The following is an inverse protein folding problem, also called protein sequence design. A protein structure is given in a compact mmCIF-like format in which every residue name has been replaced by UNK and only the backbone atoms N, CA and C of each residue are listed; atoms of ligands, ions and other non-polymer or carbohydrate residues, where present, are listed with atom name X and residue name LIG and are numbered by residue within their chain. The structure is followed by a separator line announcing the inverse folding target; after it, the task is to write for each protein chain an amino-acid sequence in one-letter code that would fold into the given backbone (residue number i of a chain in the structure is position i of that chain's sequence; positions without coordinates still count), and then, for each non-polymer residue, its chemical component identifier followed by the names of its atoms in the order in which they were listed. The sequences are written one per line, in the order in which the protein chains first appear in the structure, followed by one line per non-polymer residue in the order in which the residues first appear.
data_IF_499708565749
#
_entry.id   IF_499708565749
#
_cell.length_a   1.000
_cell.length_b   1.000
_cell.length_c   1.000
_cell.angle_alpha   90.00
_cell.angle_beta   90.00
_cell.angle_gamma   90.00
#
_symmetry.space_group_name_H-M   'P 1'
#
loop_
_entity.id
_entity.type
_entity.pdbx_description
1 polymer ?
#
# COMPACT_ATOMS: atom_id res chain seq x y z
N UNK A 1 31.62 18.60 -32.59
CA UNK A 1 30.48 18.78 -31.64
C UNK A 1 30.29 17.07 -31.49
N UNK A 2 29.97 16.26 -30.55
CA UNK A 2 29.48 15.27 -30.44
C UNK A 2 28.09 15.14 -30.70
N UNK A 3 27.38 14.82 -31.11
CA UNK A 3 25.76 14.44 -31.06
C UNK A 3 25.63 13.52 -29.78
N UNK A 4 25.37 14.31 -29.28
CA UNK A 4 24.36 13.84 -27.49
C UNK A 4 23.03 13.27 -28.14
N UNK A 5 22.98 12.21 -27.88
CA UNK A 5 21.24 11.88 -27.96
C UNK A 5 20.47 11.98 -26.73
N UNK A 6 19.83 12.99 -26.38
CA UNK A 6 18.92 13.34 -25.55
C UNK A 6 17.77 12.68 -25.77
N UNK A 7 17.39 11.35 -24.75
CA UNK A 7 16.31 10.63 -24.58
C UNK A 7 15.38 11.24 -23.66
N UNK A 8 14.02 11.36 -23.89
CA UNK A 8 12.73 11.87 -23.24
C UNK A 8 12.23 10.69 -22.62
N UNK A 9 13.41 10.77 -21.17
CA UNK A 9 13.14 9.90 -20.04
C UNK A 9 11.51 9.56 -19.41
N UNK A 10 10.31 10.55 -20.01
CA UNK A 10 8.92 10.51 -19.69
C UNK A 10 8.65 11.08 -20.94
N UNK A 11 7.80 9.97 -21.96
CA UNK A 11 7.50 10.68 -22.95
C UNK A 11 5.99 10.97 -22.44
N UNK A 12 5.44 12.05 -23.04
CA UNK A 12 3.56 12.45 -22.66
C UNK A 12 2.74 11.36 -23.09
N UNK A 13 3.43 10.66 -23.49
CA UNK A 13 2.08 9.94 -24.44
C UNK A 13 1.76 8.03 -23.86
N UNK A 14 2.68 7.75 -22.71
CA UNK A 14 3.06 6.70 -22.72
C UNK A 14 1.37 6.52 -21.18
N UNK A 15 0.99 5.89 -21.36
CA UNK A 15 -0.11 5.45 -20.38
C UNK A 15 0.54 4.54 -19.21
N UNK A 16 0.42 4.97 -18.15
CA UNK A 16 1.07 3.68 -17.21
C UNK A 16 -0.16 2.63 -17.26
N UNK A 17 0.13 1.58 -17.19
CA UNK A 17 -0.93 0.21 -16.95
C UNK A 17 -0.55 -0.43 -15.49
N UNK A 18 -1.92 -0.40 -15.00
CA UNK A 18 -1.35 -1.83 -13.56
C UNK A 18 -1.12 -2.95 -14.11
N UNK A 19 -0.24 -3.54 -12.79
CA UNK A 19 -0.02 -4.97 -13.13
C UNK A 19 -0.41 -5.94 -13.54
N UNK A 20 -2.23 -5.59 -13.08
CA UNK A 20 -3.37 -6.55 -13.51
C UNK A 20 -3.72 -6.02 -14.35
N UNK A 21 -3.60 -4.90 -15.75
CA UNK A 21 -4.30 -4.46 -16.59
C UNK A 21 -4.04 -5.73 -17.65
N UNK A 22 -3.28 -6.61 -17.57
CA UNK A 22 -3.28 -7.62 -18.85
C UNK A 22 -4.69 -8.56 -18.42
N UNK A 23 -4.96 -8.95 -17.14
CA UNK A 23 -5.43 -9.85 -16.41
C UNK A 23 -7.09 -9.75 -16.99
N UNK A 24 -7.65 -9.12 -17.93
CA UNK A 24 -8.82 -8.80 -18.27
C UNK A 24 -9.73 -8.98 -17.42
N UNK A 25 -9.65 -8.19 -15.78
CA UNK A 25 -10.44 -8.06 -14.73
C UNK A 25 -12.03 -7.75 -15.10
N UNK A 26 -12.18 -6.55 -16.04
CA UNK A 26 -13.38 -5.89 -16.71
C UNK A 26 -14.02 -7.16 -17.28
N UNK A 27 -13.71 -7.76 -17.94
CA UNK A 27 -14.58 -8.80 -18.68
C UNK A 27 -14.49 -10.29 -17.97
N UNK A 28 -14.00 -10.90 -16.80
CA UNK A 28 -14.54 -11.12 -15.61
C UNK A 28 -14.87 -10.97 -15.23
N UNK A 29 -15.81 -9.69 -15.06
CA UNK A 29 -16.46 -8.73 -14.15
C UNK A 29 -17.76 -9.16 -14.42
N UNK A 30 -18.55 -10.36 -13.49
CA UNK A 30 -19.83 -10.72 -14.03
C UNK A 30 -20.28 -11.74 -14.81
N UNK A 31 -19.61 -12.51 -14.83
CA UNK A 31 -18.79 -13.88 -15.78
C UNK A 31 -19.30 -14.99 -14.43
N UNK A 32 -18.79 -14.30 -13.19
CA UNK A 32 -18.60 -14.93 -11.97
C UNK A 32 -20.42 -15.62 -11.58
N UNK A 33 -20.00 -16.62 -10.50
CA UNK A 33 -21.55 -17.20 -10.27
C UNK A 33 -22.05 -15.82 -9.48
N UNK A 34 -23.68 -15.40 -9.65
CA UNK A 34 -24.43 -15.08 -9.36
C UNK A 34 -24.58 -15.78 -7.52
N UNK A 35 -24.19 -14.41 -6.92
CA UNK A 35 -23.95 -14.40 -5.26
C UNK A 35 -23.21 -15.11 -4.72
N UNK A 36 -21.80 -15.04 -5.72
CA UNK A 36 -20.62 -15.74 -4.68
C UNK A 36 -20.51 -15.13 -3.37
N UNK A 37 -20.81 -13.59 -2.83
CA UNK A 37 -20.45 -13.42 -2.38
C UNK A 37 -19.20 -12.69 -1.58
N UNK A 38 -18.18 -12.53 -2.10
CA UNK A 38 -17.49 -11.64 -2.96
C UNK A 38 -17.17 -11.24 -3.82
N UNK A 39 -16.57 -10.08 -3.87
CA UNK A 39 -16.01 -9.22 -4.91
C UNK A 39 -14.58 -8.73 -4.84
N UNK A 40 -13.98 -9.40 -5.51
CA UNK A 40 -12.31 -8.42 -6.10
C UNK A 40 -12.18 -6.84 -6.96
N UNK A 41 -11.20 -6.28 -6.58
CA UNK A 41 -10.87 -5.29 -7.19
C UNK A 41 -9.58 -4.59 -6.98
N UNK A 42 -8.28 -4.64 -8.47
CA UNK A 42 -7.45 -3.75 -8.14
C UNK A 42 -8.13 -2.27 -7.52
N UNK A 43 -6.91 -1.90 -6.47
CA UNK A 43 -6.74 -0.34 -6.44
C UNK A 43 -6.19 -0.03 -6.75
N UNK A 44 -6.00 0.27 -8.45
CA UNK A 44 -4.72 0.57 -9.66
C UNK A 44 -3.74 2.01 -8.50
N UNK A 45 -2.67 1.56 -9.51
CA UNK A 45 -1.58 3.06 -10.10
C UNK A 45 -1.73 4.12 -8.17
N UNK A 46 -1.83 3.40 -7.16
CA UNK A 46 -1.49 4.15 -6.00
C UNK A 46 0.22 4.11 -5.93
N UNK A 47 0.42 5.29 -5.09
CA UNK A 47 1.68 5.45 -4.54
C UNK A 47 2.23 4.85 -3.28
N UNK A 48 3.24 4.13 -3.21
CA UNK A 48 3.55 3.45 -2.11
C UNK A 48 5.21 3.72 -2.05
N UNK A 49 4.99 4.30 -0.38
CA UNK A 49 6.11 5.12 0.35
C UNK A 49 6.53 3.90 1.33
N UNK A 50 7.72 3.33 1.25
CA UNK A 50 8.13 2.83 2.60
C UNK A 50 8.73 3.76 3.52
N UNK A 51 8.35 3.71 4.48
CA UNK A 51 9.09 4.80 5.69
C UNK A 51 9.73 4.15 6.91
N UNK A 52 10.77 4.51 6.81
CA UNK A 52 11.71 3.99 8.36
C UNK A 52 12.04 5.01 8.90
N UNK A 53 11.98 4.49 10.44
CA UNK A 53 12.55 5.44 11.50
C UNK A 53 12.23 5.17 12.75
N UNK A 54 12.24 5.72 13.90
CA UNK A 54 12.54 4.96 15.68
C UNK A 54 11.20 5.39 15.63
N UNK A 55 10.05 4.38 16.66
CA UNK A 55 9.25 4.20 16.91
C UNK A 55 8.87 4.67 18.52
N UNK A 56 9.81 4.55 18.93
CA UNK A 56 9.80 5.01 20.32
C UNK A 56 10.02 6.76 20.70
N UNK A 57 10.71 7.14 19.82
CA UNK A 57 10.92 8.87 19.34
C UNK A 57 9.60 9.76 19.05
N UNK A 58 9.20 10.23 20.20
CA UNK A 58 8.33 11.11 19.84
C UNK A 58 8.08 11.82 18.90
N UNK A 59 9.10 12.90 18.67
CA UNK A 59 9.58 13.40 17.57
C UNK A 59 9.23 12.61 16.11
N UNK A 60 10.00 11.62 15.84
CA UNK A 60 9.63 11.10 15.04
C UNK A 60 7.69 10.94 14.50
N UNK A 61 6.83 10.22 15.87
CA UNK A 61 5.76 9.78 15.67
C UNK A 61 4.31 11.09 15.19
N UNK A 62 5.47 12.34 16.14
CA UNK A 62 4.71 13.59 15.73
C UNK A 62 4.87 14.10 14.35
N UNK A 63 6.25 14.04 14.02
CA UNK A 63 6.39 14.61 12.34
C UNK A 63 5.45 13.62 11.54
N UNK A 64 5.72 12.52 11.29
CA UNK A 64 4.26 11.62 10.78
C UNK A 64 2.99 11.94 10.78
N UNK A 65 2.51 11.98 12.32
CA UNK A 65 1.22 12.93 12.14
C UNK A 65 1.12 14.29 11.49
N UNK A 66 1.96 15.62 11.83
CA UNK A 66 2.24 16.29 10.87
C UNK A 66 2.04 16.79 9.49
N UNK A 67 2.96 15.57 9.12
CA UNK A 67 2.93 15.11 7.42
C UNK A 67 1.67 14.99 6.85
N UNK A 68 1.06 13.67 7.70
CA UNK A 68 0.45 12.84 6.86
C UNK A 68 -1.22 12.67 7.45
N UNK A 69 -1.35 13.95 8.72
CA UNK A 69 -2.48 13.45 9.45
C UNK A 69 -2.58 12.43 10.37
N UNK A 70 -2.16 11.40 10.06
CA UNK A 70 -2.52 9.95 10.29
C UNK A 70 -1.21 9.80 11.81
N UNK A 71 -2.05 8.98 12.80
CA UNK A 71 -1.15 8.40 13.93
C UNK A 71 -0.45 7.46 13.62
N UNK A 72 1.11 7.09 13.83
CA UNK A 72 1.63 5.93 13.49
C UNK A 72 1.17 4.80 14.04
N UNK A 73 1.01 3.70 13.23
CA UNK A 73 0.43 2.45 13.57
C UNK A 73 1.02 2.05 14.41
N UNK A 74 0.47 1.27 15.66
CA UNK A 74 1.48 0.18 16.46
C UNK A 74 1.79 -1.02 15.67
N UNK A 75 2.37 -1.78 16.29
CA UNK A 75 2.77 -3.43 16.17
C UNK A 75 1.56 -4.38 15.33
N UNK A 76 1.34 -4.81 13.94
CA UNK A 76 0.60 -5.63 13.77
C UNK A 76 -0.89 -4.25 13.23
N UNK A 77 -1.06 -2.97 13.35
CA UNK A 77 -2.33 -2.15 13.08
C UNK A 77 -1.95 -1.54 11.76
N UNK A 78 -3.09 -0.50 11.73
CA UNK A 78 -2.71 -0.29 9.93
C UNK A 78 -3.81 1.36 10.67
N UNK A 79 -3.81 2.22 10.40
CA UNK A 79 -4.56 3.25 10.36
C UNK A 79 -4.69 4.20 8.72
N UNK A 80 -5.91 4.33 8.41
CA UNK A 80 -6.56 5.17 7.15
C UNK A 80 -7.11 6.25 7.62
N UNK A 81 -7.64 7.02 6.48
CA UNK A 81 -7.90 8.33 6.78
C UNK A 81 -8.06 8.37 4.76
N UNK A 82 -9.54 8.16 4.14
CA UNK A 82 -9.84 8.31 2.75
C UNK A 82 -8.96 7.94 2.06
N UNK A 83 -7.84 7.94 0.85
CA UNK A 83 -7.29 7.22 0.20
C UNK A 83 -6.27 7.16 0.36
N UNK A 84 -5.56 7.57 1.71
CA UNK A 84 -4.15 7.54 2.54
C UNK A 84 -4.04 6.13 3.58
N UNK A 85 -3.56 5.63 3.67
CA UNK A 85 -2.99 4.22 4.93
C UNK A 85 -1.33 4.49 5.10
N UNK A 86 -1.40 4.43 6.70
CA UNK A 86 0.06 3.91 6.93
C UNK A 86 -0.20 2.27 7.52
N UNK A 87 0.69 1.54 7.23
CA UNK A 87 0.47 0.09 7.67
C UNK A 87 1.48 0.02 8.42
N UNK A 88 1.54 -0.79 9.56
CA UNK A 88 2.77 -1.33 10.27
C UNK A 88 3.61 -2.75 9.49
N UNK A 89 4.91 -2.39 9.23
CA UNK A 89 5.38 -3.71 8.78
C UNK A 89 6.65 -4.62 9.56
N UNK A 90 6.82 -3.39 10.30
CA UNK A 90 7.93 -3.92 11.23
C UNK A 90 8.13 -2.83 12.34
N UNK A 91 9.00 -3.19 13.62
CA UNK A 91 9.50 -2.26 14.45
C UNK A 91 9.69 -0.67 14.13
N UNK A 92 10.47 -0.78 12.75
CA UNK A 92 10.91 0.74 12.48
C UNK A 92 10.54 1.03 10.83
N UNK A 93 9.77 0.59 10.58
CA UNK A 93 9.40 0.42 9.18
C UNK A 93 7.95 0.20 8.73
N UNK A 94 6.96 1.00 8.17
CA UNK A 94 5.79 1.53 8.11
C UNK A 94 5.44 1.24 6.24
N UNK A 95 4.29 0.76 5.42
CA UNK A 95 4.25 0.70 4.32
C UNK A 95 3.24 2.24 4.28
N UNK A 96 3.30 3.07 3.68
CA UNK A 96 2.56 4.52 3.49
C UNK A 96 1.97 4.50 1.84
N UNK A 97 0.63 4.16 2.18
CA UNK A 97 0.01 4.47 0.33
C UNK A 97 -0.87 5.35 0.22
N UNK A 98 -0.44 6.04 -0.90
CA UNK A 98 -1.03 7.62 -1.28
C UNK A 98 -1.69 7.24 -2.34
N UNK A 99 -2.85 8.47 -2.36
CA UNK A 99 -3.42 8.55 -3.95
C UNK A 99 -2.15 8.44 -5.14
N UNK A 100 -2.24 7.91 -6.13
CA UNK A 100 -0.97 8.32 -7.42
C UNK A 100 -1.08 9.27 -8.06
N UNK A 101 1.06 9.68 -7.99
CA UNK A 101 0.91 11.10 -8.06
C UNK A 101 0.99 11.98 -7.37
N UNK A 102 0.83 11.46 -5.98
CA UNK A 102 1.43 12.44 -4.57
C UNK A 102 2.72 11.91 -4.10
N UNK A 103 3.53 10.74 -4.55
CA UNK A 103 4.32 10.32 -4.08
C UNK A 103 5.40 11.42 -3.43
N UNK A 104 5.82 12.47 -4.71
CA UNK A 104 7.04 13.15 -4.52
C UNK A 104 6.56 13.80 -2.87
N UNK A 105 5.35 14.60 -3.26
CA UNK A 105 4.56 15.58 -2.64
C UNK A 105 4.75 15.55 -0.91
N UNK A 106 4.30 13.97 -0.77
CA UNK A 106 4.37 13.25 0.32
C UNK A 106 5.45 13.09 0.98
N UNK A 107 6.37 12.53 -0.01
CA UNK A 107 7.90 12.09 0.89
C UNK A 107 8.21 13.81 1.00
N UNK A 108 8.15 15.09 -0.11
CA UNK A 108 9.21 16.08 0.55
C UNK A 108 8.31 16.44 1.70
N UNK A 109 6.52 16.39 2.05
CA UNK A 109 6.46 17.18 3.44
C UNK A 109 6.88 16.04 4.83
N UNK A 110 6.90 14.45 4.27
CA UNK A 110 7.64 13.56 5.23
C UNK A 110 9.16 14.11 5.46
N UNK A 111 9.54 14.41 4.59
CA UNK A 111 11.06 15.08 5.04
C UNK A 111 11.43 16.25 5.14
N UNK A 112 10.79 17.12 4.96
CA UNK A 112 10.47 18.90 5.89
C UNK A 112 10.16 18.65 7.48
N UNK A 113 9.15 17.73 7.79
CA UNK A 113 8.50 17.40 9.12
C UNK A 113 9.49 16.89 10.15
N UNK A 114 10.25 15.88 9.62
CA UNK A 114 11.12 15.24 10.01
C UNK A 114 12.40 15.55 9.68
N UNK A 115 12.55 16.86 9.37
CA UNK A 115 13.89 17.21 9.35
C UNK A 115 14.92 16.80 10.81
N UNK A 116 16.26 16.67 10.43
CA UNK A 116 17.29 16.16 11.33
C UNK A 116 17.05 15.00 12.32
N UNK A 117 16.09 14.32 11.63
CA UNK A 117 15.96 12.79 11.93
C UNK A 117 17.13 11.87 11.46
N UNK A 118 17.24 10.74 12.10
CA UNK A 118 17.33 9.67 11.04
C UNK A 118 16.23 8.53 10.86
N UNK A 119 15.45 9.01 9.22
CA UNK A 119 14.89 8.03 8.57
C UNK A 119 15.06 7.87 7.34
N UNK A 120 14.31 7.05 6.72
CA UNK A 120 14.19 6.47 5.15
C UNK A 120 13.07 7.13 4.69
N UNK A 121 12.75 7.26 3.58
CA UNK A 121 11.43 7.64 2.73
C UNK A 121 11.73 6.84 1.57
N UNK A 122 11.47 6.03 0.78
CA UNK A 122 11.56 5.46 -0.64
C UNK A 122 10.51 5.45 -1.35
N UNK A 123 10.20 4.98 -2.50
CA UNK A 123 8.96 5.14 -3.35
C UNK A 123 9.30 3.62 -4.15
N UNK A 124 8.36 2.69 -3.38
CA UNK A 124 7.91 1.44 -3.76
C UNK A 124 6.86 1.22 -4.55
N UNK A 125 6.44 2.23 -5.63
CA UNK A 125 4.97 1.94 -6.40
C UNK A 125 5.24 0.97 -7.32
N UNK A 126 6.23 0.67 -7.93
CA UNK A 126 6.10 -0.24 -8.60
C UNK A 126 6.15 -2.00 -8.61
N UNK A 127 6.52 -2.09 -6.88
CA UNK A 127 6.73 -3.18 -6.30
C UNK A 127 5.98 -4.10 -6.16
N UNK A 128 4.17 -3.46 -6.02
CA UNK A 128 3.79 -4.06 -5.49
C UNK A 128 2.29 -4.28 -6.26
N UNK A 129 0.66 -4.82 -5.72
CA UNK A 129 -0.15 -4.37 -6.37
C UNK A 129 -1.46 -4.35 -5.07
N UNK A 130 -2.16 -3.53 -4.77
CA UNK A 130 -3.38 -3.20 -4.25
C UNK A 130 -4.34 -3.88 -4.72
N UNK A 131 -4.92 -5.38 -4.17
CA UNK A 131 -6.33 -6.39 -4.41
C UNK A 131 -7.08 -5.71 -3.26
N UNK A 132 -8.18 -5.53 -3.39
CA UNK A 132 -9.30 -5.31 -2.20
C UNK A 132 -10.41 -6.39 -2.80
N UNK A 133 -10.56 -7.18 -1.33
CA UNK A 133 -11.33 -8.18 -1.39
C UNK A 133 -12.71 -7.81 -0.31
N UNK A 134 -14.54 -7.49 -1.05
CA UNK A 134 -15.44 -7.39 -0.24
C UNK A 134 -16.28 -8.35 0.01
N UNK A 135 -17.22 -8.67 0.85
CA UNK A 135 -18.57 -9.05 0.54
C UNK A 135 -18.32 -10.20 2.33
N UNK A 136 -19.73 -10.96 2.53
CA UNK A 136 -19.69 -11.84 3.43
C UNK A 136 -18.89 -13.14 3.49
N UNK A 137 -18.15 -13.31 2.48
CA UNK A 137 -17.39 -14.68 2.30
C UNK A 137 -15.76 -14.52 2.03
N UNK A 138 -15.45 -13.09 2.10
CA UNK A 138 -14.56 -13.28 2.30
C UNK A 138 -13.63 -14.17 3.59
N UNK A 139 -13.71 -13.90 4.82
CA UNK A 139 -13.22 -15.01 5.69
C UNK A 139 -12.98 -15.90 5.08
N UNK A 140 -14.17 -16.91 4.44
CA UNK A 140 -14.04 -18.11 3.95
C UNK A 140 -13.03 -18.31 2.90
N UNK A 141 -12.67 -17.16 1.84
CA UNK A 141 -12.03 -17.13 1.20
C UNK A 141 -10.52 -16.74 1.36
N UNK A 142 -9.82 -15.77 2.80
CA UNK A 142 -8.51 -15.79 3.42
C UNK A 142 -8.46 -17.02 4.11
N UNK A 143 -9.54 -17.85 4.67
CA UNK A 143 -8.69 -19.18 5.35
C UNK A 143 -8.54 -20.72 4.63
N UNK A 144 -8.80 -20.21 3.04
CA UNK A 144 -8.25 -21.24 1.75
C UNK A 144 -7.03 -20.38 0.90
N UNK A 145 -6.75 -19.28 1.64
CA UNK A 145 -5.53 -19.00 0.62
C UNK A 145 -4.48 -18.30 1.79
N UNK A 146 -4.49 -18.37 2.70
CA UNK A 146 -3.66 -18.08 4.23
C UNK A 146 -3.50 -19.06 4.80
N UNK A 147 -2.51 -18.90 5.69
CA UNK A 147 -1.97 -19.86 7.15
C UNK A 147 -2.29 -19.33 8.24
N UNK A 148 -2.34 -17.65 8.23
CA UNK A 148 -2.54 -16.98 9.28
C UNK A 148 -4.23 -17.43 9.58
N UNK A 149 -4.05 -17.04 11.36
CA UNK A 149 -5.68 -17.25 11.86
C UNK A 149 -6.47 -15.78 11.59
N UNK A 150 -7.53 -16.40 10.91
CA UNK A 150 -8.75 -14.86 10.29
C UNK A 150 -9.97 -14.84 11.40
N UNK A 151 -9.62 -15.52 12.15
CA UNK A 151 -10.88 -15.84 13.41
C UNK A 151 -11.05 -14.16 13.39
N UNK A 152 -11.90 -13.52 13.66
CA UNK A 152 -12.49 -12.52 14.27
C UNK A 152 -11.87 -12.06 15.82
N UNK A 153 -11.24 -12.43 16.36
CA UNK A 153 -10.94 -12.51 17.78
C UNK A 153 -9.10 -12.21 17.41
N UNK A 154 -8.65 -12.99 16.66
CA UNK A 154 -7.61 -12.91 15.84
C UNK A 154 -6.89 -11.71 14.85
N UNK A 155 -7.96 -11.65 14.09
CA UNK A 155 -7.86 -10.83 12.87
C UNK A 155 -9.03 -9.29 13.27
N UNK A 156 -9.22 -8.53 13.77
CA UNK A 156 -10.30 -8.04 14.43
C UNK A 156 -9.78 -6.71 13.52
N UNK A 157 -10.98 -5.89 12.93
CA UNK A 157 -10.75 -4.76 11.92
C UNK A 157 -9.88 -3.32 12.75
N UNK A 158 -8.98 -3.25 11.56
CA UNK A 158 -7.86 -2.37 12.08
C UNK A 158 -6.32 -2.98 12.00
N UNK A 159 -6.43 -4.19 12.22
CA UNK A 159 -5.01 -5.83 12.15
C UNK A 159 -4.43 -5.63 10.74
N UNK A 160 -3.15 -5.25 10.62
CA UNK A 160 -2.66 -5.61 9.58
C UNK A 160 -1.49 -6.65 9.46
N UNK A 161 -1.02 -7.22 8.58
CA UNK A 161 -0.14 -8.54 8.85
C UNK A 161 0.61 -9.06 7.57
N UNK A 162 1.46 -9.51 7.97
CA UNK A 162 2.77 -10.10 6.47
C UNK A 162 2.20 -11.30 6.66
N UNK A 163 1.82 -11.97 5.16
CA UNK A 163 1.70 -13.26 5.43
C UNK A 163 1.45 -13.94 3.62
N UNK A 164 1.74 -14.93 3.72
CA UNK A 164 1.41 -15.40 2.39
C UNK A 164 0.00 -15.76 2.23
N UNK A 165 -0.42 -15.44 0.97
CA UNK A 165 -1.72 -15.30 0.29
C UNK A 165 -1.34 -15.99 -1.31
N UNK A 166 -2.38 -17.09 -1.19
CA UNK A 166 -2.34 -18.18 -2.49
C UNK A 166 -1.59 -18.40 -2.84
N UNK A 167 0.11 -19.04 -2.48
CA UNK A 167 1.10 -19.50 -2.69
C UNK A 167 1.75 -18.24 -3.26
N UNK A 168 1.29 -17.05 -3.76
CA UNK A 168 1.86 -16.01 -3.79
C UNK A 168 3.69 -15.60 -3.34
N UNK A 169 4.52 -15.63 -3.69
CA UNK A 169 5.91 -15.46 -3.13
C UNK A 169 5.90 -13.93 -2.13
N UNK A 170 6.28 -14.51 -1.01
CA UNK A 170 7.08 -13.33 0.29
C UNK A 170 8.06 -12.49 -0.29
#
# INVERSE_FOLDING_TARGET
MSNVNVYKQRPAEIAGQSPLHHAGLHELAGKGRKGAGVTLREKKLLGHLVLRGDADDAEFAGGVHKALGLELPVALTLVANGDTSLQWLGPDEWLLIVPGGSELEVERKLREALDGQHISVVNVSGGQTLLELRGPKVRELLMKSSSYDVHPNNFPVGKAVGTVFAKSQL
#
